data_IF_122023436877
#
_entry.id   IF_122023436877
#
_cell.length_a   1.000
_cell.length_b   1.000
_cell.length_c   1.000
_cell.angle_alpha   90.00
_cell.angle_beta   90.00
_cell.angle_gamma   90.00
#
_symmetry.space_group_name_H-M   'P 1'
#
loop_
_entity.id
_entity.type
_entity.pdbx_description
1 polymer ?
2 non-polymer ?
3 non-polymer ?
4 water ?
#
# COMPACT_ATOMS: atom_id res chain seq x y z
N UNK A 1 8.62 -12.83 -12.37
CA UNK A 1 8.28 -11.44 -12.16
C UNK A 1 7.04 -11.04 -12.95
N UNK A 2 6.42 -9.95 -12.50
CA UNK A 2 5.34 -9.23 -13.17
C UNK A 2 5.80 -7.79 -13.42
N UNK A 3 5.35 -7.19 -14.54
CA UNK A 3 5.72 -5.84 -14.94
C UNK A 3 4.96 -4.78 -14.14
N UNK A 4 5.69 -3.76 -13.67
CA UNK A 4 5.19 -2.62 -12.92
C UNK A 4 5.08 -1.43 -13.89
N UNK A 5 4.02 -0.59 -13.84
CA UNK A 5 2.93 -0.72 -12.87
C UNK A 5 1.99 -1.89 -13.17
N UNK A 6 1.36 -2.33 -12.07
CA UNK A 6 0.43 -3.46 -12.08
C UNK A 6 -0.86 -3.05 -11.38
N UNK A 7 -1.96 -3.38 -12.03
CA UNK A 7 -3.29 -3.24 -11.44
C UNK A 7 -3.87 -4.58 -11.00
N UNK A 8 -4.07 -4.70 -9.69
CA UNK A 8 -4.73 -5.89 -9.15
C UNK A 8 -6.22 -5.57 -8.92
N UNK A 9 -7.17 -6.22 -9.66
CA UNK A 9 -8.58 -6.00 -9.40
C UNK A 9 -8.91 -6.50 -8.00
N UNK A 10 -9.81 -5.79 -7.34
CA UNK A 10 -10.37 -6.18 -6.06
C UNK A 10 -11.87 -6.29 -6.28
N UNK A 11 -12.39 -7.48 -6.69
CA UNK A 11 -13.76 -7.54 -7.23
C UNK A 11 -14.80 -7.30 -6.18
N UNK A 12 -15.69 -6.37 -6.41
CA UNK A 12 -16.66 -6.00 -5.38
C UNK A 12 -16.05 -5.30 -4.18
N UNK A 13 -14.85 -4.70 -4.40
CA UNK A 13 -14.15 -3.93 -3.38
C UNK A 13 -13.64 -4.80 -2.23
N UNK A 14 -13.32 -4.15 -1.12
CA UNK A 14 -12.68 -4.83 0.00
C UNK A 14 -13.73 -5.01 1.11
N UNK A 15 -13.33 -5.77 2.13
CA UNK A 15 -14.22 -6.08 3.23
C UNK A 15 -13.36 -6.42 4.42
N UNK A 16 -13.81 -6.21 5.68
CA UNK A 16 -13.01 -6.62 6.81
C UNK A 16 -12.66 -8.10 6.72
N UNK A 17 -11.41 -8.40 7.14
CA UNK A 17 -10.78 -9.72 7.16
C UNK A 17 -10.14 -10.09 5.82
N UNK A 18 -10.22 -9.20 4.83
CA UNK A 18 -9.48 -9.41 3.58
C UNK A 18 -8.03 -8.98 3.76
N UNK A 19 -7.14 -9.92 3.46
CA UNK A 19 -5.68 -9.70 3.56
C UNK A 19 -5.11 -9.69 2.14
N UNK A 20 -4.47 -8.55 1.78
CA UNK A 20 -3.84 -8.37 0.48
C UNK A 20 -2.32 -8.42 0.66
N UNK A 21 -1.72 -9.38 -0.04
CA UNK A 21 -0.27 -9.56 0.06
C UNK A 21 0.46 -9.17 -1.26
N UNK A 22 1.50 -8.32 -1.14
CA UNK A 22 2.31 -7.92 -2.27
C UNK A 22 3.70 -8.41 -1.96
N UNK A 23 4.23 -9.24 -2.84
CA UNK A 23 5.59 -9.79 -2.74
C UNK A 23 6.43 -9.24 -3.87
N UNK A 24 7.67 -8.87 -3.55
CA UNK A 24 8.57 -8.41 -4.57
C UNK A 24 9.94 -8.19 -3.97
N UNK A 25 10.78 -7.45 -4.72
CA UNK A 25 12.14 -7.08 -4.30
C UNK A 25 12.28 -5.59 -4.53
N UNK A 26 12.83 -4.88 -3.55
CA UNK A 26 13.10 -3.46 -3.73
C UNK A 26 14.31 -3.31 -4.65
N UNK A 27 14.22 -2.45 -5.67
CA UNK A 27 15.36 -2.27 -6.56
C UNK A 27 16.54 -1.69 -5.78
N UNK A 28 17.75 -1.99 -6.25
CA UNK A 28 18.96 -1.54 -5.55
C UNK A 28 19.13 -0.03 -5.34
N UNK A 29 18.63 0.82 -6.24
CA UNK A 29 18.79 2.25 -6.02
C UNK A 29 17.43 2.95 -5.91
N UNK A 30 16.51 2.28 -5.21
CA UNK A 30 15.09 2.68 -5.18
C UNK A 30 14.93 4.09 -4.61
N UNK A 31 13.95 4.81 -5.14
CA UNK A 31 13.53 6.11 -4.66
C UNK A 31 12.12 6.06 -4.01
N UNK A 32 11.22 5.31 -4.62
CA UNK A 32 9.83 5.45 -4.23
C UNK A 32 9.11 4.13 -4.57
N UNK A 33 8.08 3.81 -3.75
CA UNK A 33 7.11 2.73 -4.02
C UNK A 33 5.76 3.34 -3.71
N UNK A 34 4.77 2.92 -4.48
CA UNK A 34 3.42 3.33 -4.19
C UNK A 34 2.51 2.13 -4.36
N UNK A 35 1.60 1.98 -3.31
CA UNK A 35 0.33 1.22 -3.35
C UNK A 35 -0.80 2.22 -3.40
N UNK A 36 -1.73 2.06 -4.36
CA UNK A 36 -2.90 2.92 -4.47
C UNK A 36 -4.16 2.02 -4.49
N UNK A 37 -4.84 1.96 -3.34
CA UNK A 37 -6.17 1.30 -3.22
C UNK A 37 -7.19 2.31 -3.72
N UNK A 38 -7.78 2.06 -4.90
CA UNK A 38 -8.60 3.07 -5.54
C UNK A 38 -10.09 2.72 -5.56
N UNK A 39 -10.90 3.77 -5.44
CA UNK A 39 -12.34 3.70 -5.69
C UNK A 39 -12.52 4.60 -6.91
N UNK A 40 -12.64 4.01 -8.09
CA UNK A 40 -12.57 4.77 -9.33
C UNK A 40 -11.29 5.59 -9.39
N UNK A 41 -11.47 6.89 -9.57
CA UNK A 41 -10.30 7.77 -9.59
C UNK A 41 -9.85 8.15 -8.18
N UNK A 42 -10.69 8.00 -7.15
CA UNK A 42 -10.27 8.31 -5.81
C UNK A 42 -9.26 7.28 -5.33
N UNK A 43 -8.34 7.77 -4.48
CA UNK A 43 -7.40 6.87 -3.84
C UNK A 43 -7.78 6.78 -2.36
N UNK A 44 -8.44 5.66 -1.98
CA UNK A 44 -8.86 5.47 -0.60
C UNK A 44 -7.64 5.42 0.35
N UNK A 45 -6.59 4.70 -0.12
CA UNK A 45 -5.39 4.49 0.68
C UNK A 45 -4.18 4.46 -0.26
N UNK A 46 -3.35 5.49 -0.12
CA UNK A 46 -2.06 5.59 -0.81
C UNK A 46 -0.95 5.37 0.21
N UNK A 47 -0.17 4.29 0.00
CA UNK A 47 0.91 3.89 0.88
C UNK A 47 2.20 4.08 0.08
N UNK A 48 3.05 5.01 0.56
CA UNK A 48 4.14 5.58 -0.25
C UNK A 48 5.47 5.65 0.51
N UNK A 49 6.23 4.56 0.50
CA UNK A 49 7.63 4.59 0.94
C UNK A 49 8.47 5.50 0.05
N UNK A 50 9.15 6.46 0.71
CA UNK A 50 10.04 7.41 0.09
C UNK A 50 11.41 7.16 0.68
N UNK A 51 12.37 6.77 -0.20
CA UNK A 51 13.70 6.36 0.23
C UNK A 51 14.64 7.56 0.43
N UNK A 52 14.29 8.75 -0.08
CA UNK A 52 15.15 9.90 0.06
C UNK A 52 14.33 11.18 -0.06
N UNK A 53 13.60 11.49 1.02
CA UNK A 53 12.97 12.76 1.15
C UNK A 53 13.82 13.56 2.15
N UNK A 54 14.53 14.58 1.62
CA UNK A 54 15.47 15.40 2.39
C UNK A 54 16.54 14.54 3.13
N UNK A 55 17.04 13.51 2.47
CA UNK A 55 17.96 12.55 3.07
C UNK A 55 17.39 11.70 4.23
N UNK A 56 16.06 11.52 4.33
CA UNK A 56 15.45 10.61 5.30
C UNK A 56 14.57 9.63 4.53
N UNK A 57 14.39 8.46 5.14
CA UNK A 57 13.42 7.49 4.61
C UNK A 57 12.12 7.63 5.39
N UNK A 58 11.01 7.78 4.68
CA UNK A 58 9.73 8.00 5.36
C UNK A 58 8.64 7.23 4.62
N UNK A 59 7.61 6.79 5.37
CA UNK A 59 6.38 6.27 4.77
C UNK A 59 5.33 7.38 4.79
N UNK A 60 4.77 7.76 3.62
CA UNK A 60 3.72 8.74 3.57
C UNK A 60 2.44 8.01 3.20
N UNK A 61 1.36 8.23 3.99
CA UNK A 61 0.04 7.72 3.63
C UNK A 61 -0.95 8.86 3.46
N UNK A 62 -1.90 8.67 2.54
CA UNK A 62 -2.90 9.69 2.30
C UNK A 62 -4.07 9.11 1.51
N UNK A 63 -5.03 9.98 1.24
CA UNK A 63 -6.24 9.72 0.47
C UNK A 63 -6.39 10.85 -0.55
N UNK A 64 -6.82 10.51 -1.76
CA UNK A 64 -7.06 11.45 -2.86
C UNK A 64 -8.55 11.41 -3.19
N UNK A 65 -9.23 12.56 -3.06
CA UNK A 65 -10.64 12.70 -3.36
C UNK A 65 -10.79 13.79 -4.41
N UNK A 66 -11.56 13.47 -5.47
CA UNK A 66 -11.75 14.43 -6.56
C UNK A 66 -10.43 15.08 -7.00
N UNK A 67 -9.38 14.26 -7.02
CA UNK A 67 -8.08 14.66 -7.50
C UNK A 67 -7.34 15.59 -6.52
N UNK A 68 -7.76 15.67 -5.25
CA UNK A 68 -7.12 16.51 -4.25
C UNK A 68 -6.53 15.61 -3.16
N UNK A 69 -5.24 15.72 -2.87
CA UNK A 69 -4.68 14.99 -1.73
C UNK A 69 -5.14 15.61 -0.42
N UNK A 70 -5.40 14.77 0.59
CA UNK A 70 -5.80 15.19 1.92
C UNK A 70 -4.62 15.37 2.85
N UNK A 71 -4.88 15.24 4.14
CA UNK A 71 -3.83 15.36 5.14
C UNK A 71 -2.97 14.10 5.18
N UNK A 72 -1.66 14.29 5.17
CA UNK A 72 -0.69 13.18 5.13
C UNK A 72 -0.61 12.59 6.53
N UNK A 73 -0.42 11.27 6.58
CA UNK A 73 -0.09 10.56 7.82
C UNK A 73 1.30 10.00 7.62
N UNK A 74 2.26 10.38 8.48
CA UNK A 74 3.64 9.96 8.28
C UNK A 74 4.21 9.11 9.41
N UNK A 75 5.19 8.26 9.02
CA UNK A 75 5.86 7.24 9.85
C UNK A 75 7.36 7.23 9.47
N UNK A 76 8.25 7.41 10.45
CA UNK A 76 9.69 7.27 10.21
C UNK A 76 10.13 5.82 10.39
N UNK A 77 9.33 4.99 11.06
CA UNK A 77 9.65 3.58 11.04
C UNK A 77 9.58 3.16 9.58
N UNK A 78 10.67 2.61 9.10
CA UNK A 78 10.87 2.41 7.68
C UNK A 78 11.48 1.03 7.52
N UNK A 79 10.69 0.02 7.18
CA UNK A 79 11.15 -1.35 7.25
C UNK A 79 11.81 -1.90 6.00
N UNK A 80 11.80 -1.14 4.91
CA UNK A 80 12.30 -1.56 3.60
C UNK A 80 13.80 -1.31 3.50
N UNK A 81 14.46 -2.17 2.72
CA UNK A 81 15.88 -1.94 2.44
C UNK A 81 16.04 -2.12 0.95
N UNK A 82 16.82 -1.23 0.35
CA UNK A 82 17.13 -1.37 -1.05
C UNK A 82 17.72 -2.75 -1.33
N UNK A 83 17.28 -3.37 -2.43
CA UNK A 83 17.90 -4.60 -2.87
C UNK A 83 17.29 -5.85 -2.25
N UNK A 84 16.35 -5.72 -1.30
CA UNK A 84 15.90 -6.88 -0.53
C UNK A 84 14.48 -7.33 -0.91
N UNK A 85 14.20 -8.64 -0.78
CA UNK A 85 12.85 -9.19 -0.96
C UNK A 85 11.95 -8.73 0.19
N UNK A 86 10.76 -8.25 -0.14
CA UNK A 86 9.82 -7.78 0.86
C UNK A 86 8.46 -8.47 0.66
N UNK A 87 7.67 -8.36 1.74
CA UNK A 87 6.25 -8.69 1.73
C UNK A 87 5.50 -7.56 2.42
N UNK A 88 4.56 -6.96 1.72
CA UNK A 88 3.64 -6.00 2.31
C UNK A 88 2.31 -6.70 2.45
N UNK A 89 1.75 -6.64 3.66
CA UNK A 89 0.42 -7.21 3.89
C UNK A 89 -0.48 -6.08 4.37
N UNK A 90 -1.59 -5.90 3.69
CA UNK A 90 -2.60 -4.93 4.04
C UNK A 90 -3.85 -5.71 4.44
N UNK A 91 -4.16 -5.63 5.72
CA UNK A 91 -5.34 -6.31 6.27
C UNK A 91 -6.40 -5.24 6.42
N UNK A 92 -7.56 -5.51 5.80
CA UNK A 92 -8.67 -4.59 5.92
C UNK A 92 -9.39 -4.92 7.21
N UNK A 93 -9.49 -3.93 8.10
CA UNK A 93 -10.26 -4.08 9.34
C UNK A 93 -11.49 -3.17 9.25
N UNK A 94 -12.45 -3.24 10.21
CA UNK A 94 -13.65 -2.40 10.11
C UNK A 94 -13.43 -0.90 10.08
N UNK A 95 -12.39 -0.44 10.79
CA UNK A 95 -12.17 0.99 10.87
C UNK A 95 -10.86 1.42 10.22
N UNK A 96 -9.97 0.51 9.82
CA UNK A 96 -8.69 0.96 9.26
C UNK A 96 -8.18 -0.13 8.35
N UNK A 97 -7.19 0.28 7.52
CA UNK A 97 -6.25 -0.64 6.91
C UNK A 97 -5.10 -0.83 7.90
N UNK A 98 -4.69 -2.07 8.10
CA UNK A 98 -3.54 -2.37 8.95
C UNK A 98 -2.43 -2.93 8.06
N UNK A 99 -1.20 -2.38 8.15
CA UNK A 99 -0.11 -2.77 7.23
C UNK A 99 0.98 -3.44 8.08
N UNK A 100 1.42 -4.63 7.67
CA UNK A 100 2.61 -5.28 8.22
C UNK A 100 3.59 -5.50 7.08
N UNK A 101 4.87 -5.30 7.39
CA UNK A 101 5.89 -5.55 6.39
C UNK A 101 6.81 -6.64 6.93
N UNK A 102 7.05 -7.68 6.13
CA UNK A 102 7.98 -8.74 6.51
C UNK A 102 7.56 -9.27 7.89
N UNK A 103 6.23 -9.41 8.09
CA UNK A 103 5.63 -10.00 9.29
C UNK A 103 5.79 -9.18 10.57
N UNK A 104 6.01 -7.88 10.46
CA UNK A 104 6.10 -6.95 11.55
C UNK A 104 5.09 -5.84 11.30
N UNK A 105 4.23 -5.62 12.29
CA UNK A 105 3.28 -4.52 12.20
C UNK A 105 3.98 -3.19 11.94
N UNK A 106 3.43 -2.41 11.00
CA UNK A 106 3.98 -1.12 10.67
C UNK A 106 3.05 0.03 11.03
N UNK A 107 1.80 0.04 10.59
CA UNK A 107 0.94 1.17 10.82
C UNK A 107 -0.52 0.77 10.60
N UNK A 108 -1.42 1.64 11.07
CA UNK A 108 -2.85 1.62 10.78
C UNK A 108 -3.23 2.93 10.09
N UNK A 109 -4.25 2.86 9.22
CA UNK A 109 -4.75 4.04 8.53
C UNK A 109 -6.28 4.01 8.52
N UNK A 110 -6.91 4.96 9.22
CA UNK A 110 -8.35 4.97 9.38
C UNK A 110 -9.01 5.18 8.03
N UNK A 111 -10.15 4.52 7.85
CA UNK A 111 -10.91 4.62 6.60
C UNK A 111 -11.48 6.03 6.45
N UNK A 112 -11.09 6.71 5.35
CA UNK A 112 -11.65 8.01 5.02
C UNK A 112 -12.71 7.82 3.94
N UNK A 113 -12.42 6.96 2.97
CA UNK A 113 -13.40 6.45 2.04
C UNK A 113 -14.21 5.33 2.74
N UNK A 114 -15.52 5.51 2.75
CA UNK A 114 -16.40 4.65 3.52
C UNK A 114 -16.98 3.49 2.71
N UNK A 115 -17.02 3.63 1.37
CA UNK A 115 -17.61 2.62 0.50
C UNK A 115 -16.51 1.60 0.17
N UNK A 116 -16.26 0.72 1.14
CA UNK A 116 -15.21 -0.32 1.08
C UNK A 116 -15.48 -1.17 -0.18
N UNK A 117 -16.77 -1.50 -0.43
CA UNK A 117 -17.14 -2.42 -1.50
C UNK A 117 -17.03 -1.77 -2.88
N UNK A 118 -16.51 -0.51 -2.94
CA UNK A 118 -16.20 0.15 -4.21
C UNK A 118 -14.69 0.40 -4.37
N UNK A 119 -13.87 -0.05 -3.43
CA UNK A 119 -12.41 0.12 -3.59
C UNK A 119 -11.95 -1.09 -4.39
N UNK A 120 -12.02 -0.99 -5.73
CA UNK A 120 -12.03 -2.20 -6.54
C UNK A 120 -10.74 -2.38 -7.35
N UNK A 121 -9.71 -1.59 -7.05
CA UNK A 121 -8.40 -1.72 -7.71
C UNK A 121 -7.29 -1.39 -6.71
N UNK A 122 -6.23 -2.20 -6.81
CA UNK A 122 -4.95 -1.86 -6.18
C UNK A 122 -3.92 -1.61 -7.29
N UNK A 123 -3.43 -0.36 -7.37
CA UNK A 123 -2.34 -0.07 -8.27
C UNK A 123 -1.02 -0.20 -7.52
N UNK A 124 -0.05 -0.86 -8.16
CA UNK A 124 1.26 -1.07 -7.57
C UNK A 124 2.28 -0.48 -8.52
N UNK A 125 3.06 0.47 -8.00
CA UNK A 125 4.02 1.14 -8.86
C UNK A 125 5.30 1.45 -8.08
N UNK A 126 6.31 1.84 -8.83
CA UNK A 126 7.57 2.33 -8.29
C UNK A 126 8.69 1.30 -8.44
N UNK A 127 9.70 1.48 -7.57
CA UNK A 127 11.03 0.94 -7.77
C UNK A 127 11.18 -0.45 -7.16
N UNK A 128 10.42 -1.40 -7.71
CA UNK A 128 10.36 -2.78 -7.25
C UNK A 128 10.39 -3.71 -8.45
N UNK A 129 10.87 -4.92 -8.19
CA UNK A 129 10.59 -6.06 -9.03
C UNK A 129 9.41 -6.76 -8.35
N UNK A 130 8.25 -6.84 -9.02
CA UNK A 130 7.04 -7.36 -8.43
C UNK A 130 6.96 -8.87 -8.71
N UNK A 131 6.77 -9.69 -7.67
CA UNK A 131 6.74 -11.13 -7.80
C UNK A 131 5.26 -11.56 -7.86
N UNK A 132 4.40 -11.11 -6.92
CA UNK A 132 3.00 -11.52 -6.96
C UNK A 132 2.20 -10.52 -6.15
N UNK A 133 0.89 -10.48 -6.42
CA UNK A 133 -0.06 -9.72 -5.63
C UNK A 133 -1.31 -10.57 -5.56
N UNK A 134 -1.85 -10.79 -4.34
CA UNK A 134 -2.99 -11.68 -4.19
C UNK A 134 -3.71 -11.28 -2.91
N UNK A 135 -4.81 -11.98 -2.66
CA UNK A 135 -5.56 -11.75 -1.43
C UNK A 135 -6.20 -13.05 -0.93
N UNK A 136 -6.55 -13.01 0.36
CA UNK A 136 -7.25 -14.12 0.99
C UNK A 136 -8.13 -13.53 2.09
N UNK A 137 -9.04 -14.35 2.62
CA UNK A 137 -9.79 -13.96 3.80
C UNK A 137 -9.25 -14.70 5.02
N UNK A 138 -8.97 -13.99 6.10
CA UNK A 138 -8.51 -14.66 7.31
C UNK A 138 -9.66 -15.14 8.23
X LIG B 1 0.57 17.31 -1.17
X LIG B 1 0.43 17.20 -3.31
X LIG B 1 1.67 15.08 -3.83
X LIG B 1 1.15 16.11 -2.87
X LIG B 1 1.16 16.15 -1.50
X LIG B 1 0.27 17.85 0.17
X LIG B 1 -0.85 17.08 0.85
X LIG B 1 1.13 18.44 2.41
X LIG B 1 0.72 12.08 -0.87
X LIG B 1 1.92 12.09 -4.51
X LIG B 1 3.88 8.41 -7.29
X LIG B 1 5.30 6.38 -8.60
X LIG B 1 5.33 6.50 -7.20
X LIG B 1 4.56 7.46 -6.58
X LIG B 1 4.71 14.22 -5.55
X LIG B 1 3.41 13.60 -5.50
X LIG B 1 3.07 12.99 -4.25
X LIG B 1 2.71 14.08 -3.28
X LIG B 1 -1.06 17.67 2.25
X LIG B 1 0.16 17.62 3.01
X LIG B 1 1.48 17.91 1.04
X LIG B 1 2.21 18.87 0.41
X LIG B 1 0.04 17.91 -2.26
X LIG B 1 2.22 13.48 -2.05
X LIG B 1 1.10 12.58 -2.21
X LIG B 1 0.28 13.09 -0.05
X LIG B 1 1.50 11.45 -3.15
X LIG B 1 2.59 10.67 -2.62
X LIG B 1 2.27 11.09 -5.47
X LIG B 1 1.55 11.01 -6.61
X LIG B 1 2.10 10.05 -7.35
X LIG B 1 3.12 9.50 -6.67
X LIG B 1 3.91 8.30 -8.69
X LIG B 1 4.63 7.30 -9.33
X LIG B 1 6.15 5.17 -9.42
X LIG B 1 5.94 5.54 -6.45
X LIG B 1 4.59 7.54 -5.23
X LIG B 1 3.26 10.16 -5.47
X LIG B 1 0.80 14.56 -4.25
X LIG B 1 2.11 15.62 -4.67
X LIG B 1 1.63 15.53 -0.76
X LIG B 1 -0.07 18.87 -0.01
X LIG B 1 -0.59 16.02 0.92
X LIG B 1 -1.77 17.17 0.26
X LIG B 1 2.02 18.45 3.04
X LIG B 1 0.74 19.46 2.34
X LIG B 1 1.59 11.61 -0.38
X LIG B 1 -0.07 11.33 -0.95
X LIG B 1 0.97 12.50 -4.68
X LIG B 1 4.93 14.50 -6.58
X LIG B 1 5.47 13.52 -5.18
X LIG B 1 4.72 15.12 -4.93
X LIG B 1 3.94 12.43 -3.89
X LIG B 1 3.61 14.63 -3.01
X LIG B 1 -1.82 17.11 2.80
X LIG B 1 -1.39 18.71 2.17
X LIG B 1 2.36 17.32 1.21
X LIG B 1 0.25 13.13 -2.62
X LIG B 1 1.01 13.72 0.03
X LIG B 1 0.66 10.77 -3.31
X LIG B 1 3.31 10.76 -3.26
X LIG B 1 3.38 9.02 -9.30
X LIG B 1 4.63 7.24 -10.41
X LIG B 1 3.96 10.05 -4.66
X LIG C 1 6.71 10.12 -4.03
X LIG C 1 6.76 10.46 -5.58
X LIG C 1 6.77 10.67 -6.72
X LIG D 1 -9.64 -13.24 -9.49
X LIG D 1 -8.51 -13.48 -8.40
X LIG D 1 -7.79 -13.70 -7.52
#
# INVERSE_FOLDING_TARGET
PLIVPYNLPLPGGVVPRMLITILGTVKPNANRIALDFQRGNDVAFHFNPRFNENNRRVIVCNTKLDNNWGREERQSVFPFESGKPFKIQVLVEPDHFKVAVNDAHLLQYNHRVKKLNEISKLGISGDIDLTSASYTMI
A1H2Q N1 N3 C4 C5 C6 C7 C8 C10 C13 C15 C17 C20 C21 C22 C1 O1 C2 C3 C9 O2 C11 F1 N2 O3 C12 O4 C14 O5 N4 N5 N6 C16 C18 C19 CL1 F2 F3 C23 H6 H7 H8 H9 H11 H10 H14 H15 H18 H19 H23 H2 H3 H1 H4 H5 H12 H13 H16 H17 H20 H21 H22 H24 H25 H26
SCN S C N
SCN S C N
#
